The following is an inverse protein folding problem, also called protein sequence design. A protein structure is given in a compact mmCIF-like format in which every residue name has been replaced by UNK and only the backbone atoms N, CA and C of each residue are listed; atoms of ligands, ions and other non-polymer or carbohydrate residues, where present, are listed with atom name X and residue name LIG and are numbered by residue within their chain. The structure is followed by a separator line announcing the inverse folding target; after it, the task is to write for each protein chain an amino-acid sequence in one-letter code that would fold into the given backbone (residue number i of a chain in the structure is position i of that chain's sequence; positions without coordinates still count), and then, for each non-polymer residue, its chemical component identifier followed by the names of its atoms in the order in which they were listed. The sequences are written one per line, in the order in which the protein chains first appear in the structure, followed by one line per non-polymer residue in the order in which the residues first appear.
data_IF_535125292673
#
_entry.id   IF_535125292673
#
_cell.length_a   1.000
_cell.length_b   1.000
_cell.length_c   1.000
_cell.angle_alpha   90.00
_cell.angle_beta   90.00
_cell.angle_gamma   90.00
#
_symmetry.space_group_name_H-M   'P 1'
#
loop_
_entity.id
_entity.type
_entity.pdbx_description
1 polymer ?
#
# COMPACT_ATOMS: atom_id res chain seq x y z
N UNK A 1 9.28 -2.02 3.06
CA UNK A 1 7.75 -2.52 2.80
C UNK A 1 7.84 -3.77 1.60
N UNK A 2 7.50 -5.00 1.82
CA UNK A 2 7.50 -5.62 0.43
C UNK A 2 5.81 -5.36 0.05
N UNK A 3 5.55 -5.58 -1.48
CA UNK A 3 4.12 -5.92 -1.94
C UNK A 3 3.96 -7.27 -2.74
N UNK A 4 3.10 -8.01 -2.55
CA UNK A 4 2.78 -8.81 -3.48
C UNK A 4 2.29 -8.73 -4.35
N UNK A 5 2.98 -9.27 -5.23
CA UNK A 5 2.59 -9.16 -6.94
C UNK A 5 1.45 -10.40 -7.36
N UNK A 6 1.26 -11.16 -6.13
CA UNK A 6 0.48 -12.58 -6.87
C UNK A 6 -1.20 -12.29 -6.80
N UNK A 7 -1.27 -10.71 -5.93
CA UNK A 7 -2.85 -10.32 -5.62
C UNK A 7 -2.90 -9.03 -6.03
N UNK A 8 -3.83 -9.54 -6.95
CA UNK A 8 -4.08 -8.02 -8.19
C UNK A 8 -4.46 -7.07 -7.76
N UNK A 9 -5.28 -6.94 -6.15
CA UNK A 9 -5.57 -5.47 -6.44
C UNK A 9 -5.12 -5.66 -4.22
N UNK A 10 -5.02 -5.23 -3.61
CA UNK A 10 -4.46 -5.08 -2.63
C UNK A 10 -4.00 -3.61 -1.45
N UNK A 11 -5.13 -3.67 -0.10
CA UNK A 11 -5.63 -2.57 0.51
C UNK A 11 -5.15 -3.12 1.99
N UNK A 12 -4.27 -2.43 2.23
CA UNK A 12 -3.10 -2.91 4.16
C UNK A 12 -3.06 -1.43 4.38
N UNK A 13 -2.94 -1.65 5.86
CA UNK A 13 -2.40 -0.13 6.84
C UNK A 13 -0.90 -0.91 7.70
N UNK A 14 -0.50 -0.07 6.87
CA UNK A 14 1.16 0.13 7.91
C UNK A 14 1.91 1.32 8.57
N UNK A 15 2.52 1.08 9.73
CA UNK A 15 2.84 2.38 10.58
C UNK A 15 3.95 3.10 9.48
N UNK A 16 3.99 4.42 9.84
CA UNK A 16 5.11 5.37 9.14
C UNK A 16 6.50 4.79 9.85
N UNK A 17 7.21 4.63 9.11
CA UNK A 17 8.59 4.68 10.06
C UNK A 17 9.55 5.90 10.38
N UNK A 18 8.85 6.85 10.05
CA UNK A 18 8.99 8.30 10.56
C UNK A 18 8.41 9.03 11.71
N UNK A 19 6.92 8.59 10.96
CA UNK A 19 6.18 9.65 12.66
C UNK A 19 5.20 8.62 13.48
N UNK A 20 5.15 7.36 13.09
CA UNK A 20 4.30 6.09 13.29
C UNK A 20 2.70 6.53 13.00
N UNK A 21 2.53 7.30 12.51
CA UNK A 21 1.47 7.21 11.89
C UNK A 21 0.47 6.40 10.84
N UNK A 22 -0.68 5.66 10.97
CA UNK A 22 -1.00 4.94 10.28
C UNK A 22 -1.51 5.03 8.80
N UNK A 23 -0.80 4.51 7.84
CA UNK A 23 -0.95 4.68 6.42
C UNK A 23 -1.34 3.78 5.54
N UNK A 24 -2.61 3.77 4.81
CA UNK A 24 -3.80 3.31 4.04
C UNK A 24 -2.76 2.83 3.10
N UNK A 25 -2.38 1.73 2.43
CA UNK A 25 -1.51 1.55 1.00
C UNK A 25 -2.49 0.95 0.32
N UNK A 26 -2.77 1.31 -0.86
CA UNK A 26 -3.68 0.37 -2.34
C UNK A 26 -2.96 0.26 -3.14
N UNK A 27 -2.29 -1.00 -3.70
CA UNK A 27 -2.07 -1.63 -4.68
C UNK A 27 -2.88 -2.17 -5.94
N UNK A 28 -2.45 -1.86 -6.60
CA UNK A 28 -2.59 -2.71 -8.04
C UNK A 28 -1.97 -3.17 -8.91
N UNK A 29 -1.84 -4.75 -9.19
CA UNK A 29 -1.06 -5.60 -9.82
C UNK A 29 -1.64 -5.55 -11.00
N UNK A 30 -1.27 -6.15 -12.67
CA UNK A 30 -1.49 -6.66 -13.37
C UNK A 30 -0.43 -7.42 -14.37
N UNK A 31 -0.56 -8.67 -14.70
CA UNK A 31 1.03 -9.30 -15.15
C UNK A 31 2.22 -9.19 -14.36
N UNK A 32 2.25 -9.10 -13.41
CA UNK A 32 3.39 -8.91 -12.44
C UNK A 32 3.68 -7.11 -12.39
N UNK A 33 3.24 -6.26 -13.18
CA UNK A 33 3.29 -5.28 -13.06
C UNK A 33 2.51 -4.27 -12.57
N UNK A 34 3.60 -3.19 -11.24
CA UNK A 34 2.62 -2.18 -10.60
C UNK A 34 1.86 -1.33 -11.82
N UNK A 35 0.49 -1.04 -11.32
CA UNK A 35 -0.37 -0.68 -12.13
C UNK A 35 -0.93 0.89 -11.87
N UNK A 36 -0.98 0.91 -10.21
CA UNK A 36 -1.52 1.63 -9.49
C UNK A 36 -1.03 1.88 -8.12
N UNK A 37 -0.81 3.00 -7.50
CA UNK A 37 -0.26 2.86 -5.88
C UNK A 37 -0.52 4.06 -5.35
N UNK A 38 -1.02 3.79 -3.98
CA UNK A 38 -1.52 4.89 -3.07
C UNK A 38 -1.06 4.82 -2.05
N UNK A 39 -0.92 5.74 -1.44
CA UNK A 39 -1.02 5.77 -0.12
C UNK A 39 -1.24 6.93 1.06
N UNK A 40 -2.60 6.83 1.61
CA UNK A 40 -3.51 7.57 2.23
C UNK A 40 -2.81 7.87 3.89
N UNK A 41 -2.74 8.72 4.24
CA UNK A 41 -2.44 8.71 6.03
C UNK A 41 -3.94 8.98 6.40
N UNK A 42 -4.14 8.26 7.37
CA UNK A 42 -5.27 7.90 8.16
C UNK A 42 -5.29 9.20 9.23
N UNK A 43 -4.76 9.71 9.12
CA UNK A 43 -4.77 11.17 10.12
C UNK A 43 -5.80 11.73 10.39
N UNK A 44 -6.36 11.36 11.74
CA UNK A 44 -7.76 12.00 12.16
C UNK A 44 -7.47 13.42 13.16
#
# INVERSE_FOLDING_TARGET
MLLDNSVSKQVYIEDCEVCCNPIQISVQFNNSELMDFQADSLEQ
#
